data_IF_044985608633
#
_entry.id   IF_044985608633
#
_cell.length_a   1.000
_cell.length_b   1.000
_cell.length_c   1.000
_cell.angle_alpha   90.00
_cell.angle_beta   90.00
_cell.angle_gamma   90.00
#
_symmetry.space_group_name_H-M   'P 1'
#
loop_
_entity.id
_entity.type
_entity.pdbx_description
1 polymer ?
#
# COMPACT_ATOMS: atom_id res chain seq x y z
N UNK A 1 -3.11 34.66 44.93
CA UNK A 1 -3.42 35.34 43.38
C UNK A 1 -2.74 34.49 42.81
N UNK A 2 -3.40 33.21 42.45
CA UNK A 2 -2.99 32.26 41.53
C UNK A 2 -3.41 32.25 40.04
N UNK A 3 -2.21 32.63 39.33
CA UNK A 3 -2.22 33.08 37.62
C UNK A 3 -2.66 31.50 36.99
N UNK A 4 -3.55 31.08 36.74
CA UNK A 4 -3.66 29.85 35.35
C UNK A 4 -3.39 30.20 33.72
N UNK A 5 -2.19 29.53 33.86
CA UNK A 5 -1.74 30.07 32.69
C UNK A 5 -2.48 28.50 31.06
N UNK A 6 -3.13 29.47 30.45
CA UNK A 6 -4.15 28.53 29.80
C UNK A 6 -2.94 28.05 28.46
N UNK A 7 -2.32 27.08 28.18
CA UNK A 7 -1.75 26.33 27.04
C UNK A 7 -2.61 26.20 26.09
N UNK A 8 -2.26 26.89 24.94
CA UNK A 8 -3.19 27.13 23.81
C UNK A 8 -2.21 25.97 23.06
N UNK A 9 -2.63 24.79 23.21
CA UNK A 9 -2.49 23.50 22.23
C UNK A 9 -2.55 23.97 20.75
N UNK A 10 -2.05 24.65 19.72
CA UNK A 10 -2.10 24.67 18.32
C UNK A 10 -1.86 23.42 17.72
N UNK A 11 -3.21 22.45 17.22
CA UNK A 11 -2.54 21.89 16.24
C UNK A 11 -2.82 22.36 14.96
N UNK A 12 -0.87 21.83 14.65
CA UNK A 12 -1.04 21.77 13.09
C UNK A 12 -1.58 20.73 12.63
N UNK A 13 -2.69 21.13 11.92
CA UNK A 13 -3.48 20.55 11.04
C UNK A 13 -2.53 20.22 9.62
N UNK A 14 -1.52 19.02 9.73
CA UNK A 14 -0.83 18.76 8.86
C UNK A 14 -1.80 18.51 7.75
N UNK A 15 -1.53 18.81 6.32
CA UNK A 15 -2.54 18.39 5.15
C UNK A 15 -2.39 17.10 4.83
N UNK A 16 -3.62 16.62 4.99
CA UNK A 16 -3.86 15.21 3.94
C UNK A 16 -3.03 15.09 2.98
N UNK A 17 -1.50 15.25 2.25
CA UNK A 17 -2.00 15.06 0.89
C UNK A 17 -2.46 13.80 0.39
N UNK A 18 -3.68 14.34 -0.70
CA UNK A 18 -4.30 13.34 -1.58
C UNK A 18 -2.77 12.30 -1.89
N UNK A 19 -3.12 11.43 -1.70
CA UNK A 19 -2.45 10.20 -1.71
C UNK A 19 -2.17 10.07 -3.98
N UNK A 20 -3.29 10.04 -4.36
CA UNK A 20 -3.32 10.23 -5.72
C UNK A 20 -2.17 11.58 -6.38
N UNK A 21 -1.97 11.82 -5.80
CA UNK A 21 -1.07 13.23 -6.35
C UNK A 21 0.30 12.96 -6.22
N UNK A 22 0.71 12.01 -5.32
CA UNK A 22 2.22 11.79 -5.39
C UNK A 22 2.61 10.30 -6.34
N UNK A 23 1.07 9.52 -6.81
CA UNK A 23 1.83 8.55 -7.57
C UNK A 23 1.53 9.37 -9.29
N UNK A 24 1.14 10.51 -9.18
CA UNK A 24 0.67 10.85 -10.60
C UNK A 24 2.78 11.35 -10.69
N UNK A 25 2.90 11.64 -10.04
CA UNK A 25 4.87 11.90 -10.22
C UNK A 25 5.40 10.77 -9.92
N UNK A 26 5.08 9.45 -9.89
CA UNK A 26 5.77 8.19 -10.42
C UNK A 26 5.74 8.46 -12.00
N UNK A 27 6.45 8.16 -12.49
CA UNK A 27 7.00 7.16 -13.82
C UNK A 27 5.99 6.09 -14.59
N UNK A 28 5.82 5.45 -15.70
CA UNK A 28 5.14 4.27 -15.77
C UNK A 28 6.51 3.20 -15.61
N UNK A 29 7.45 3.30 -15.92
CA UNK A 29 8.56 3.01 -16.07
C UNK A 29 8.85 2.27 -14.33
N UNK A 30 8.77 3.10 -13.38
CA UNK A 30 9.39 3.19 -11.87
C UNK A 30 7.67 2.48 -11.61
N UNK A 31 6.74 2.34 -11.78
CA UNK A 31 5.29 1.81 -11.60
C UNK A 31 5.45 0.35 -12.26
N UNK A 32 6.01 0.39 -13.34
CA UNK A 32 6.26 -0.95 -13.72
C UNK A 32 7.58 -1.50 -13.07
N UNK A 33 8.56 -1.18 -12.79
CA UNK A 33 9.49 -2.16 -12.21
C UNK A 33 9.26 -2.50 -11.01
N UNK A 34 8.26 -1.90 -10.15
CA UNK A 34 7.50 -1.53 -8.96
C UNK A 34 7.01 -3.37 -9.00
N UNK A 35 5.98 -3.28 -10.57
CA UNK A 35 5.05 -4.20 -10.14
C UNK A 35 5.87 -5.65 -10.35
N UNK A 36 7.14 -5.41 -11.52
CA UNK A 36 7.98 -7.02 -11.68
C UNK A 36 8.69 -7.36 -10.04
N UNK A 37 9.12 -6.17 -9.38
CA UNK A 37 9.57 -5.91 -8.07
C UNK A 37 8.78 -7.13 -7.18
N UNK A 38 7.29 -6.87 -6.94
CA UNK A 38 6.13 -7.25 -6.81
C UNK A 38 5.58 -8.64 -6.79
N UNK A 39 5.20 -8.54 -8.33
CA UNK A 39 5.50 -10.08 -9.00
C UNK A 39 6.37 -11.37 -8.77
N UNK A 40 7.56 -10.81 -8.80
CA UNK A 40 8.69 -11.97 -8.33
C UNK A 40 8.62 -12.40 -7.03
N UNK A 41 8.49 -11.30 -6.19
CA UNK A 41 8.43 -11.30 -4.63
C UNK A 41 6.97 -12.47 -4.53
N UNK A 42 5.76 -12.28 -4.87
CA UNK A 42 4.95 -13.67 -4.07
C UNK A 42 5.23 -14.56 -5.65
N UNK A 43 5.67 -14.83 -6.21
CA UNK A 43 6.13 -16.09 -7.41
C UNK A 43 7.17 -17.09 -6.15
N UNK A 44 7.73 -16.23 -5.91
CA UNK A 44 9.11 -16.81 -5.04
C UNK A 44 8.91 -17.51 -3.91
N UNK A 45 7.28 -17.04 -3.54
CA UNK A 45 7.09 -16.87 -2.13
C UNK A 45 7.80 -16.50 -1.27
N UNK A 46 8.71 -15.48 -1.27
CA UNK A 46 9.31 -14.68 -0.68
C UNK A 46 8.93 -13.84 0.35
N UNK A 47 8.24 -13.91 2.14
CA UNK A 47 7.28 -12.96 2.45
C UNK A 47 8.54 -11.98 2.67
N UNK A 48 9.68 -12.25 2.80
CA UNK A 48 10.63 -10.72 3.24
C UNK A 48 10.80 -9.95 2.13
N UNK A 49 10.47 -10.20 0.98
CA UNK A 49 10.67 -9.56 -0.02
C UNK A 49 9.44 -8.58 -0.38
N UNK A 50 8.26 -9.50 -0.25
CA UNK A 50 6.56 -9.33 0.14
C UNK A 50 6.79 -7.82 1.43
N UNK A 51 7.29 -8.02 2.62
CA UNK A 51 7.10 -7.04 2.89
C UNK A 51 8.00 -5.86 3.42
N UNK A 52 8.81 -5.82 2.66
CA UNK A 52 9.89 -4.88 2.16
C UNK A 52 9.01 -3.57 1.29
N UNK A 53 7.92 -4.02 0.62
CA UNK A 53 7.38 -3.44 -0.53
C UNK A 53 5.71 -3.28 0.10
N UNK A 54 5.63 -3.30 1.35
CA UNK A 54 4.61 -2.85 2.26
C UNK A 54 4.62 -1.52 2.66
N UNK A 55 3.38 -0.55 2.81
CA UNK A 55 3.68 0.23 3.75
C UNK A 55 3.06 -0.16 4.95
N UNK A 56 3.44 0.13 5.93
CA UNK A 56 2.49 -0.88 7.37
C UNK A 56 2.40 0.45 8.42
N UNK A 57 0.88 0.34 8.78
CA UNK A 57 -0.03 -0.97 8.98
C UNK A 57 -0.72 -1.53 7.81
N UNK A 58 -0.64 -2.55 6.80
CA UNK A 58 -1.05 -2.67 5.58
C UNK A 58 -2.78 -3.04 6.05
N UNK A 59 -3.32 -2.04 5.30
CA UNK A 59 -5.03 -2.30 5.08
C UNK A 59 -5.17 -3.94 4.73
N UNK A 60 -6.23 -4.76 5.58
CA UNK A 60 -6.71 -5.87 4.68
C UNK A 60 -8.22 -5.57 4.87
N UNK A 61 -8.50 -5.69 3.85
CA UNK A 61 -9.79 -5.68 3.38
C UNK A 61 -10.77 -7.04 3.10
N UNK A 62 -11.60 -7.46 3.93
CA UNK A 62 -12.46 -8.47 4.05
C UNK A 62 -13.55 -8.58 3.35
N UNK A 63 -14.18 -7.91 3.39
CA UNK A 63 -15.29 -7.32 2.66
C UNK A 63 -15.94 -5.77 2.56
N UNK A 64 -17.24 -5.75 2.26
CA UNK A 64 -17.47 -3.83 2.00
C UNK A 64 -17.81 -3.57 3.58
N UNK A 65 -17.42 -3.02 3.23
CA UNK A 65 -17.16 -1.79 4.55
C UNK A 65 -15.95 -2.70 5.86
N UNK A 66 -15.71 -3.88 5.86
CA UNK A 66 -14.88 -4.75 6.75
C UNK A 66 -13.73 -4.72 6.24
N UNK A 67 -12.96 -4.42 7.24
CA UNK A 67 -11.33 -4.43 6.68
C UNK A 67 -10.26 -4.47 8.58
N UNK A 68 -9.03 -5.07 8.20
CA UNK A 68 -8.08 -4.86 9.77
C UNK A 68 -7.23 -4.46 9.38
N UNK A 69 -5.96 -4.00 9.81
CA UNK A 69 -4.47 -3.67 10.08
C UNK A 69 -3.75 -4.77 10.20
N UNK A 70 -2.92 -5.00 9.34
CA UNK A 70 -2.01 -5.83 9.98
C UNK A 70 -0.74 -5.23 10.16
N UNK A 71 -0.11 -4.98 11.33
CA UNK A 71 1.21 -4.08 11.95
C UNK A 71 2.28 -5.10 10.84
N UNK A 72 3.94 -4.65 11.27
CA UNK A 72 4.90 -5.31 10.65
C UNK A 72 4.99 -6.38 11.12
N UNK A 73 4.88 -6.59 12.69
CA UNK A 73 5.21 -7.63 13.75
C UNK A 73 4.00 -8.95 12.86
N UNK A 74 3.00 -8.30 12.85
CA UNK A 74 2.19 -9.22 12.79
C UNK A 74 2.47 -10.23 10.94
N UNK A 75 2.90 -9.86 10.40
CA UNK A 75 2.78 -9.72 8.54
C UNK A 75 3.46 -11.18 8.84
N UNK A 76 4.00 -12.01 9.18
CA UNK A 76 4.77 -13.28 9.15
C UNK A 76 3.84 -13.77 8.97
N UNK A 77 3.19 -14.22 10.19
CA UNK A 77 2.21 -15.42 10.76
C UNK A 77 0.86 -14.87 9.96
N UNK A 78 0.70 -13.50 9.01
CA UNK A 78 -0.73 -13.51 8.29
C UNK A 78 -0.42 -13.69 6.85
N UNK A 79 0.89 -13.62 6.69
CA UNK A 79 1.34 -14.05 5.24
C UNK A 79 0.34 -14.66 4.31
N UNK A 80 0.16 -16.29 4.82
CA UNK A 80 -0.65 -16.83 3.84
C UNK A 80 -2.04 -16.37 3.97
N UNK A 81 -2.04 -15.63 4.79
CA UNK A 81 -4.03 -15.54 4.81
C UNK A 81 -4.22 -13.91 3.96
N UNK A 82 -3.26 -13.07 4.20
CA UNK A 82 -3.47 -12.32 2.89
C UNK A 82 -3.14 -11.73 1.59
N UNK A 83 -1.93 -12.85 1.59
CA UNK A 83 -1.59 -13.08 0.11
C UNK A 83 -2.22 -15.03 -0.23
N UNK A 84 -3.01 -15.21 0.00
CA UNK A 84 -3.83 -16.30 0.26
C UNK A 84 -3.72 -16.89 -1.43
N UNK A 85 -4.06 -18.38 -2.00
CA UNK A 85 -3.51 -18.64 -3.38
C UNK A 85 -4.38 -17.90 -4.42
N UNK A 86 -5.55 -17.40 -3.83
CA UNK A 86 -6.78 -16.47 -4.77
C UNK A 86 -5.84 -14.95 -5.32
N UNK A 87 -5.24 -14.34 -3.62
CA UNK A 87 -4.64 -13.31 -4.47
C UNK A 87 -3.42 -13.33 -4.95
N UNK A 88 -2.51 -14.32 -4.88
CA UNK A 88 -1.57 -14.48 -5.59
C UNK A 88 -1.26 -14.84 -6.84
N UNK A 89 -3.11 -15.74 -7.42
CA UNK A 89 -3.45 -16.10 -9.01
C UNK A 89 -3.91 -14.78 -9.19
N UNK A 90 -4.31 -13.68 -8.97
CA UNK A 90 -4.83 -12.44 -9.23
C UNK A 90 -3.67 -11.72 -9.37
N UNK A 91 -2.67 -11.79 -8.75
CA UNK A 91 -1.37 -10.86 -8.98
C UNK A 91 -0.55 -11.65 -10.13
N UNK A 92 -0.47 -12.63 -10.27
CA UNK A 92 0.11 -13.31 -11.18
C UNK A 92 -0.17 -13.64 -12.29
N UNK A 93 -1.27 -13.45 -12.64
CA UNK A 93 -2.66 -13.57 -13.88
C UNK A 93 -2.20 -12.11 -14.59
N UNK A 94 -1.79 -11.40 -13.75
CA UNK A 94 -1.46 -9.98 -14.73
C UNK A 94 0.01 -9.86 -15.08
N UNK A 95 0.28 -9.42 -16.00
CA UNK A 95 1.90 -8.99 -16.62
C UNK A 95 2.08 -7.46 -15.71
N UNK A 96 3.08 -7.11 -15.56
CA UNK A 96 4.07 -5.72 -14.77
C UNK A 96 3.12 -4.41 -15.51
N UNK A 97 3.22 -4.58 -16.61
CA UNK A 97 2.30 -3.44 -17.37
C UNK A 97 1.33 -3.30 -17.13
N UNK A 98 0.31 -4.72 -17.11
CA UNK A 98 -1.25 -4.44 -16.71
C UNK A 98 -1.76 -4.24 -15.48
N UNK A 99 -0.77 -4.35 -14.60
CA UNK A 99 -0.64 -3.85 -13.05
C UNK A 99 -0.13 -2.09 -12.92
N UNK A 100 0.72 -2.11 -13.52
CA UNK A 100 1.11 -0.14 -14.04
C UNK A 100 -0.01 0.49 -14.26
N UNK A 101 -1.06 0.12 -15.35
CA UNK A 101 -1.63 0.61 -15.61
C UNK A 101 -2.97 0.63 -14.90
N UNK A 102 -3.39 -1.08 -14.03
CA UNK A 102 -4.31 -0.77 -13.00
C UNK A 102 -4.49 -0.25 -11.87
N UNK A 103 -2.79 0.33 -11.49
CA UNK A 103 -3.20 1.15 -10.46
C UNK A 103 -2.93 2.66 -10.36
N UNK A 104 -2.99 2.90 -11.87
CA UNK A 104 -3.22 4.27 -12.42
C UNK A 104 -4.62 4.24 -12.61
N UNK A 105 -5.36 3.87 -12.76
CA UNK A 105 -6.29 3.46 -13.08
C UNK A 105 -7.44 3.33 -12.19
N UNK A 106 -7.92 4.40 -11.01
CA UNK A 106 -8.80 4.18 -9.71
C UNK A 106 -10.12 3.29 -10.35
N UNK A 107 -10.13 2.29 -10.07
CA UNK A 107 -11.48 1.42 -10.22
C UNK A 107 -10.89 0.61 -11.54
N UNK A 108 -9.82 0.38 -11.81
CA UNK A 108 -9.70 -1.20 -12.63
C UNK A 108 -9.31 -2.35 -11.81
N UNK A 109 -9.84 -3.44 -13.57
CA UNK A 109 -10.34 -4.72 -12.26
C UNK A 109 -9.34 -5.74 -11.71
N UNK A 110 -8.21 -4.95 -11.51
CA UNK A 110 -6.85 -5.51 -10.54
C UNK A 110 -7.20 -5.42 -9.02
N UNK A 111 -8.62 -5.50 -8.53
CA UNK A 111 -8.67 -4.60 -7.22
C UNK A 111 -8.03 -5.35 -6.30
N UNK A 112 -7.16 -6.30 -6.21
CA UNK A 112 -6.61 -7.56 -5.09
C UNK A 112 -5.25 -6.55 -4.50
N UNK A 113 -5.21 -6.03 -4.89
CA UNK A 113 -3.33 -4.70 -4.27
C UNK A 113 -3.77 -3.49 -4.64
N UNK A 114 -4.08 -2.41 -3.59
CA UNK A 114 -3.47 -0.95 -4.04
C UNK A 114 -2.31 -0.57 -3.74
N UNK A 115 -1.86 0.14 -4.30
CA UNK A 115 -0.43 0.78 -4.33
C UNK A 115 -0.62 2.39 -4.31
N UNK A 116 0.38 2.81 -3.51
CA UNK A 116 0.61 4.34 -3.24
C UNK A 116 1.85 5.00 -3.31
N UNK A 117 2.57 6.16 -4.00
CA UNK A 117 3.71 6.83 -4.02
C UNK A 117 3.81 7.34 -2.08
N UNK A 118 4.44 6.97 -1.54
CA UNK A 118 4.72 7.55 0.07
C UNK A 118 6.02 8.07 0.02
N UNK A 119 5.80 9.23 1.08
CA UNK A 119 7.14 10.08 1.67
C UNK A 119 7.69 9.03 2.90
N UNK A 120 8.86 8.47 2.60
CA UNK A 120 9.38 8.28 3.97
C UNK A 120 10.68 8.70 4.33
N UNK A 121 10.64 10.13 4.18
CA UNK A 121 11.05 11.40 4.32
C UNK A 121 10.53 12.65 4.65
N UNK A 122 10.66 13.80 5.73
CA UNK A 122 9.80 14.86 5.86
C UNK A 122 10.17 16.10 5.16
N UNK A 123 10.77 15.91 3.75
CA UNK A 123 10.54 16.73 2.39
C UNK A 123 10.03 16.05 1.32
N UNK A 124 9.55 14.49 1.74
CA UNK A 124 8.77 14.19 0.24
C UNK A 124 9.77 14.41 -1.04
N UNK A 125 10.96 14.41 -1.11
CA UNK A 125 12.06 14.56 -2.31
C UNK A 125 11.39 13.20 -3.31
N UNK A 126 11.82 12.25 -3.12
CA UNK A 126 11.61 10.89 -3.53
C UNK A 126 10.58 10.12 -3.21
N UNK A 127 9.50 10.25 -3.64
CA UNK A 127 8.17 9.37 -3.31
C UNK A 127 8.63 7.79 -3.49
N UNK A 128 7.97 6.79 -2.77
CA UNK A 128 8.75 5.48 -3.35
C UNK A 128 7.80 4.98 -2.80
N UNK A 129 7.13 3.75 -3.84
CA UNK A 129 6.01 2.94 -4.10
C UNK A 129 5.99 1.91 -3.24
N UNK A 130 4.84 1.78 -2.42
CA UNK A 130 4.23 0.73 -1.50
C UNK A 130 3.23 0.10 -1.73
N UNK A 131 2.99 -1.11 -1.67
CA UNK A 131 1.49 -1.82 -1.31
C UNK A 131 1.04 -0.99 0.41
N UNK A 132 -0.29 -0.65 -0.09
CA UNK A 132 -0.85 -0.06 1.00
C UNK A 132 -2.26 -0.89 1.45
N UNK A 133 -2.84 -1.49 0.60
CA UNK A 133 -4.40 -2.36 0.84
C UNK A 133 -4.09 -3.80 -0.05
N UNK A 134 -4.55 -4.87 0.69
CA UNK A 134 -5.14 -6.02 0.08
C UNK A 134 -6.11 -6.15 -0.07
N UNK A 135 -7.08 -6.86 -0.81
CA UNK A 135 -8.71 -7.01 -0.98
C UNK A 135 -8.63 -8.45 -1.20
N UNK A 136 -9.03 -9.43 -0.05
CA UNK A 136 -9.31 -10.75 -0.26
C UNK A 136 -10.68 -11.23 -0.55
N UNK A 137 -11.07 -10.70 -1.31
CA UNK A 137 -12.53 -10.28 -2.13
C UNK A 137 -12.68 -10.94 -3.03
N UNK A 138 -12.62 -12.42 -3.06
CA UNK A 138 -13.06 -13.41 -4.30
C UNK A 138 -14.00 -12.26 -5.57
N UNK A 139 -13.58 -12.26 -6.58
CA UNK A 139 -15.01 -11.65 -7.58
C UNK A 139 -15.99 -13.22 -8.12
#
# INVERSE_FOLDING_TARGET
MRALAIAVAVATAQPAYPQDLLLSRVSSEELREFAERFRSAIEAGNWQKVESLIMFPLRVNTGPGKFYFVSRGEFISEYGKVFNPGVRAAILGHDAASLEKSWRLTGADVNVVSVAAVCTYHRCSKPVLKVVTVDLREK
#
